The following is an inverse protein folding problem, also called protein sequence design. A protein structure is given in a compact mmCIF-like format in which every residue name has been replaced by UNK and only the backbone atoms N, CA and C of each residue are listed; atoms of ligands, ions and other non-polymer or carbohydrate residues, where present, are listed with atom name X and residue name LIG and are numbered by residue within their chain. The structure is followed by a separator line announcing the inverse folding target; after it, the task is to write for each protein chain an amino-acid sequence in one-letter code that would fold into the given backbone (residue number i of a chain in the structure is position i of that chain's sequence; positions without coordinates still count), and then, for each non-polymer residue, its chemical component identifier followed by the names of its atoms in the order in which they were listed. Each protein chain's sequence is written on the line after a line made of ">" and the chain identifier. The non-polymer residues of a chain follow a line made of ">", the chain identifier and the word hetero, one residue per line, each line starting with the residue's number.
data_IF_052168800588
#
_entry.id   IF_052168800588
#
_cell.length_a   1.000
_cell.length_b   1.000
_cell.length_c   1.000
_cell.angle_alpha   90.00
_cell.angle_beta   90.00
_cell.angle_gamma   90.00
#
_symmetry.space_group_name_H-M   'P 1'
#
loop_
_entity.id
_entity.type
_entity.pdbx_description
1 polymer ?
#
# COMPACT_ATOMS: atom_id res chain seq x y z
N UNK A 1 9.08 7.58 7.58
CA UNK A 1 8.62 6.02 7.73
C UNK A 1 9.92 5.49 8.40
N UNK A 2 9.12 3.94 8.97
CA UNK A 2 10.71 3.10 9.33
C UNK A 2 10.43 1.99 7.92
N UNK A 3 11.70 1.53 7.75
CA UNK A 3 12.14 0.53 6.57
C UNK A 3 12.46 -0.79 7.50
N UNK A 4 11.82 -2.06 7.15
CA UNK A 4 12.66 -3.48 7.44
C UNK A 4 13.02 -3.96 6.16
N UNK A 5 14.05 -5.32 6.40
CA UNK A 5 14.36 -5.91 5.33
C UNK A 5 13.70 -7.38 4.94
N UNK A 6 13.33 -7.25 3.59
CA UNK A 6 12.08 -8.43 3.32
C UNK A 6 13.08 -9.43 3.50
N UNK A 7 11.82 -10.45 4.03
CA UNK A 7 12.62 -11.70 4.50
C UNK A 7 13.53 -12.81 2.93
N UNK A 8 14.41 -13.03 3.07
CA UNK A 8 15.26 -13.97 2.27
C UNK A 8 16.02 -12.92 1.00
N UNK A 9 15.38 -11.59 0.96
CA UNK A 9 16.19 -10.26 0.29
C UNK A 9 16.68 -9.25 0.62
N UNK A 10 17.36 -8.98 1.57
CA UNK A 10 18.19 -7.95 2.27
C UNK A 10 18.24 -6.93 1.83
N UNK A 11 18.22 -6.62 0.21
CA UNK A 11 18.59 -5.07 -0.24
C UNK A 11 16.98 -4.88 -0.40
N UNK A 12 16.32 -5.40 -0.45
CA UNK A 12 14.65 -5.01 -0.57
C UNK A 12 14.39 -4.38 0.68
N UNK A 13 14.43 -3.60 0.77
CA UNK A 13 13.92 -2.39 2.06
C UNK A 13 12.20 -2.17 1.99
N UNK A 14 11.49 -2.40 2.62
CA UNK A 14 10.06 -2.08 2.43
C UNK A 14 9.60 -1.18 3.90
N UNK A 15 9.02 -0.71 3.64
CA UNK A 15 8.10 0.23 4.66
C UNK A 15 7.70 -0.65 5.85
N UNK A 16 7.76 -0.57 7.15
CA UNK A 16 7.07 -1.25 8.17
C UNK A 16 5.70 -1.14 7.89
N UNK A 17 5.02 0.04 7.77
CA UNK A 17 3.78 -0.48 7.50
C UNK A 17 3.19 -0.45 5.50
N UNK A 18 2.94 -1.85 5.55
CA UNK A 18 1.73 -1.56 4.41
C UNK A 18 0.53 -1.02 4.03
N UNK A 19 0.28 -1.21 2.29
CA UNK A 19 -1.20 -0.42 2.03
C UNK A 19 -1.65 -1.93 1.43
N UNK A 20 -2.84 -2.17 2.17
CA UNK A 20 -3.80 -3.30 1.52
C UNK A 20 -4.66 -2.67 0.18
N UNK A 21 -4.53 -3.21 -0.29
CA UNK A 21 -5.37 -2.62 -1.62
C UNK A 21 -6.59 -3.03 -1.80
N UNK A 22 -7.23 -4.43 -1.17
CA UNK A 22 -8.42 -4.84 -0.98
C UNK A 22 -9.84 -3.88 -1.04
N UNK A 23 -9.37 -2.89 -0.13
CA UNK A 23 -10.26 -1.76 -0.13
C UNK A 23 -10.57 -0.79 -1.25
N UNK A 24 -9.71 -1.03 -1.70
CA UNK A 24 -9.89 0.23 -3.35
C UNK A 24 -9.53 -0.38 -4.82
N UNK A 25 -9.84 -2.12 -4.49
CA UNK A 25 -9.60 -2.42 -6.01
C UNK A 25 -10.71 -3.18 -6.06
N UNK A 26 -11.58 -3.51 -4.93
CA UNK A 26 -13.09 -4.60 -5.06
C UNK A 26 -14.00 -3.63 -4.37
N UNK A 27 -15.47 -4.15 -5.14
CA UNK A 27 -16.32 -3.60 -5.32
C UNK A 27 -17.26 -4.13 -3.49
N UNK A 28 -16.82 -5.15 -3.17
CA UNK A 28 -17.54 -6.06 -2.45
C UNK A 28 -17.25 -5.34 -0.71
N UNK A 29 -16.20 -4.60 -0.62
CA UNK A 29 -16.20 -3.94 0.97
C UNK A 29 -15.27 -2.92 0.34
N UNK A 30 -15.29 -1.77 0.70
CA UNK A 30 -14.70 -0.57 0.14
C UNK A 30 -15.03 0.67 -0.53
N UNK A 31 -14.29 1.48 -0.99
CA UNK A 31 -14.19 2.76 -1.81
C UNK A 31 -14.56 2.36 -3.02
N UNK A 32 -16.17 2.97 -3.28
CA UNK A 32 -17.04 2.90 -4.44
C UNK A 32 -16.29 3.96 -5.85
N UNK A 33 -15.26 5.49 -4.91
CA UNK A 33 -15.08 6.23 -5.58
C UNK A 33 -13.65 6.20 -5.94
N UNK A 34 -13.62 5.97 -7.67
CA UNK A 34 -12.33 5.66 -7.60
C UNK A 34 -10.89 6.44 -7.83
N UNK A 35 -11.89 8.61 -7.80
CA UNK A 35 -10.64 9.56 -7.55
C UNK A 35 -10.28 9.34 -5.94
N UNK A 36 -11.04 8.60 -4.98
CA UNK A 36 -10.40 8.45 -3.64
C UNK A 36 -9.70 7.30 -3.53
N UNK A 37 -9.94 6.38 -3.90
CA UNK A 37 -9.01 5.06 -4.30
C UNK A 37 -7.54 5.77 -4.67
N UNK A 38 -7.27 6.72 -5.78
CA UNK A 38 -6.41 7.07 -6.21
C UNK A 38 -5.65 8.32 -5.10
N UNK A 39 -6.50 8.82 -5.13
CA UNK A 39 -6.18 9.72 -3.58
C UNK A 39 -5.42 8.69 -2.61
N UNK A 40 -6.16 7.95 -2.02
CA UNK A 40 -5.38 7.24 -0.99
C UNK A 40 -3.72 6.57 -1.26
N UNK A 41 -3.61 5.87 -2.31
CA UNK A 41 -3.00 5.19 -3.07
C UNK A 41 -1.81 6.39 -2.60
N UNK A 42 -1.75 7.62 -3.63
CA UNK A 42 -0.81 8.54 -3.56
C UNK A 42 -0.46 8.75 -2.45
N UNK A 43 -1.54 9.39 -1.43
CA UNK A 43 -1.20 10.06 -0.13
C UNK A 43 -0.44 8.52 0.42
N UNK A 44 -0.68 7.19 0.94
CA UNK A 44 0.18 6.56 1.33
C UNK A 44 1.60 6.57 0.81
N UNK A 45 1.93 6.68 -0.43
CA UNK A 45 3.32 7.34 -1.01
C UNK A 45 3.88 8.15 -0.72
N UNK A 46 3.00 9.09 -0.30
CA UNK A 46 3.86 10.69 0.27
C UNK A 46 4.08 10.24 1.34
N UNK A 47 3.37 9.55 2.47
CA UNK A 47 3.85 9.12 3.64
C UNK A 47 4.95 8.08 3.89
N UNK A 48 5.46 7.55 2.55
CA UNK A 48 6.51 6.50 2.52
C UNK A 48 6.09 5.66 2.37
N UNK A 49 5.01 5.16 2.29
CA UNK A 49 4.58 3.53 1.89
C UNK A 49 5.06 3.30 0.40
N UNK A 50 5.88 2.18 0.43
CA UNK A 50 6.39 1.54 -0.54
C UNK A 50 6.05 -0.23 -0.89
N UNK A 51 5.46 -0.64 0.05
CA UNK A 51 5.01 -1.90 0.07
C UNK A 51 3.44 -2.07 -0.02
N UNK A 52 2.63 -2.71 -1.10
CA UNK A 52 1.42 -2.57 -1.16
C UNK A 52 1.02 -4.18 -1.69
N UNK A 53 -0.33 -4.71 -0.83
CA UNK A 53 -0.68 -5.57 -0.99
C UNK A 53 -2.03 -5.84 -1.54
N UNK A 54 -2.14 -6.73 -2.57
CA UNK A 54 -3.52 -7.23 -3.69
C UNK A 54 -3.20 -8.95 -3.57
N UNK A 55 -4.11 -9.10 -3.96
CA UNK A 55 -4.91 -10.13 -4.68
C UNK A 55 -4.81 -10.92 -6.17
#
# INVERSE_FOLDING_TARGET
>A
MKYRSFPNNNDLKVSEVGFGVWSVATKWWGVDDEELAIKLLRYSVDKGINFFDTA
#
